data_IF_862378990092
#
_entry.id   IF_862378990092
#
_cell.length_a   1.000
_cell.length_b   1.000
_cell.length_c   1.000
_cell.angle_alpha   90.00
_cell.angle_beta   90.00
_cell.angle_gamma   90.00
#
_symmetry.space_group_name_H-M   'P 1'
#
loop_
_entity.id
_entity.type
_entity.pdbx_description
1 polymer ?
#
# COMPACT_ATOMS: atom_id res chain seq x y z
N UNK A 1 -13.56 -2.65 49.55
CA UNK A 1 -12.54 -2.42 48.53
C UNK A 1 -12.86 -1.82 46.94
N UNK A 2 -12.51 -0.66 46.97
CA UNK A 2 -12.98 0.13 45.64
C UNK A 2 -12.29 -1.07 44.57
N UNK A 3 -13.32 -1.46 43.77
CA UNK A 3 -12.68 -2.15 42.74
C UNK A 3 -12.67 -1.28 41.27
N UNK A 4 -11.28 -1.21 41.27
CA UNK A 4 -10.68 -0.72 40.33
C UNK A 4 -10.58 -1.25 38.90
N UNK A 5 -11.67 -0.67 38.62
CA UNK A 5 -11.38 -0.45 36.86
C UNK A 5 -10.39 -1.08 36.28
N UNK A 6 -10.39 -1.94 35.86
CA UNK A 6 -8.52 -2.48 35.20
C UNK A 6 -9.14 -1.73 33.64
N UNK A 7 -8.24 -0.60 33.51
CA UNK A 7 -8.03 -0.68 31.97
C UNK A 7 -7.53 -1.42 31.05
N UNK A 8 -8.45 -1.93 30.29
CA UNK A 8 -7.58 -3.10 29.69
C UNK A 8 -6.23 -2.85 28.58
N UNK A 9 -5.42 -3.54 28.97
CA UNK A 9 -4.04 -3.69 28.74
C UNK A 9 -3.88 -3.12 27.50
N UNK A 10 -2.93 -2.00 27.48
CA UNK A 10 -2.88 -1.09 25.51
C UNK A 10 -2.78 -2.51 24.85
N UNK A 11 -3.69 -2.75 23.85
CA UNK A 11 -3.35 -4.20 22.30
C UNK A 11 -3.75 -3.34 21.58
N UNK A 12 -2.82 -3.83 20.30
CA UNK A 12 -3.00 -3.79 19.12
C UNK A 12 -4.41 -4.19 18.59
N UNK A 13 -4.98 -4.02 18.00
CA UNK A 13 -6.09 -4.80 17.37
C UNK A 13 -5.71 -4.40 16.19
N UNK A 14 -6.51 -5.23 14.94
CA UNK A 14 -6.90 -5.67 13.91
C UNK A 14 -8.14 -6.37 13.32
N UNK A 15 -9.07 -5.83 12.13
CA UNK A 15 -10.16 -6.08 11.96
C UNK A 15 -9.91 -6.26 10.45
N UNK A 16 -10.24 -7.05 9.91
CA UNK A 16 -10.68 -7.30 8.55
C UNK A 16 -12.45 -6.92 8.04
N UNK A 17 -12.39 -5.79 6.84
CA UNK A 17 -13.69 -6.00 6.67
C UNK A 17 -13.97 -5.38 5.50
N UNK A 18 -15.01 -5.06 4.59
CA UNK A 18 -15.00 -4.68 3.43
C UNK A 18 -15.83 -3.05 3.53
N UNK A 19 -15.16 -2.32 2.96
CA UNK A 19 -15.69 -0.44 2.66
C UNK A 19 -16.21 -0.61 1.56
N UNK A 20 -16.81 0.62 1.34
CA UNK A 20 -17.32 1.01 0.31
C UNK A 20 -17.03 2.20 -0.11
N UNK A 21 -16.05 2.51 -1.40
CA UNK A 21 -15.49 3.80 -1.87
C UNK A 21 -16.27 3.73 -3.15
N UNK A 22 -16.31 5.20 -3.53
CA UNK A 22 -16.49 5.77 -5.19
C UNK A 22 -15.25 5.16 -5.74
N UNK A 23 -15.49 4.72 -6.62
CA UNK A 23 -13.80 4.12 -7.71
C UNK A 23 -14.40 4.27 -9.03
N UNK A 24 -13.83 4.98 -9.64
CA UNK A 24 -13.28 4.79 -10.67
C UNK A 24 -12.56 4.03 -11.62
N UNK A 25 -13.36 2.69 -12.25
CA UNK A 25 -12.83 1.69 -12.48
C UNK A 25 -12.06 1.86 -13.91
N UNK A 26 -11.31 1.07 -13.86
CA UNK A 26 -10.45 0.41 -14.99
C UNK A 26 -11.56 -0.22 -15.71
N UNK A 27 -11.19 -0.07 -17.28
CA UNK A 27 -11.52 -0.98 -18.44
C UNK A 27 -10.93 -2.46 -18.53
N UNK A 28 -11.58 -2.90 -19.09
CA UNK A 28 -10.85 -4.65 -19.23
C UNK A 28 -9.56 -4.55 -20.06
N UNK A 29 -8.34 -4.94 -19.53
CA UNK A 29 -7.05 -5.27 -20.03
C UNK A 29 -7.37 -5.43 -21.82
N UNK A 30 -6.08 -4.85 -22.46
CA UNK A 30 -5.71 -5.06 -23.60
C UNK A 30 -6.07 -6.52 -24.15
N UNK A 31 -6.33 -6.81 -24.86
CA UNK A 31 -6.68 -8.38 -25.44
C UNK A 31 -5.40 -8.66 -25.84
N UNK A 32 -4.73 -7.90 -26.81
CA UNK A 32 -2.96 -8.20 -27.30
C UNK A 32 -2.00 -7.90 -26.02
N UNK A 33 -1.24 -8.69 -25.66
CA UNK A 33 -0.13 -8.61 -25.14
C UNK A 33 1.00 -7.15 -25.04
N UNK A 34 1.23 -6.27 -24.79
CA UNK A 34 1.71 -5.38 -24.81
C UNK A 34 3.58 -5.57 -24.57
N UNK A 35 4.39 -5.20 -25.62
CA UNK A 35 5.72 -5.47 -25.33
C UNK A 35 6.46 -4.05 -25.44
N UNK A 36 5.93 -2.75 -24.41
CA UNK A 36 6.73 -1.52 -24.27
C UNK A 36 7.93 -1.77 -23.85
N UNK A 37 9.12 -2.67 -24.25
CA UNK A 37 10.61 -1.93 -23.53
C UNK A 37 11.29 -0.81 -24.01
N UNK A 38 10.58 -0.03 -24.41
CA UNK A 38 11.19 1.29 -24.88
C UNK A 38 10.50 2.64 -24.46
N UNK A 39 9.44 2.07 -24.01
CA UNK A 39 8.62 3.30 -23.26
C UNK A 39 9.67 4.01 -22.12
N UNK A 40 9.74 5.44 -22.09
CA UNK A 40 10.61 5.86 -21.33
C UNK A 40 9.34 5.88 -19.90
N UNK A 41 10.07 4.98 -18.79
CA UNK A 41 8.95 5.07 -17.38
C UNK A 41 9.65 5.75 -16.25
N UNK A 42 9.48 6.82 -16.20
CA UNK A 42 10.24 7.56 -15.06
C UNK A 42 11.64 7.12 -14.52
N UNK A 43 12.35 6.78 -15.20
CA UNK A 43 13.87 6.24 -14.73
C UNK A 43 13.70 5.04 -14.66
N UNK A 44 12.99 3.94 -14.97
CA UNK A 44 12.68 2.83 -14.83
C UNK A 44 12.54 2.12 -16.25
N UNK A 45 12.35 0.81 -16.48
CA UNK A 45 11.89 0.05 -17.62
C UNK A 45 10.06 0.15 -17.79
N UNK A 46 9.92 0.21 -19.37
CA UNK A 46 8.46 0.48 -19.33
C UNK A 46 8.04 -1.22 -19.63
N UNK A 47 9.14 -1.97 -19.58
CA UNK A 47 8.63 -3.77 -19.83
C UNK A 47 7.22 -3.84 -19.07
N UNK A 48 5.93 -4.04 -19.67
CA UNK A 48 4.94 -4.80 -18.90
C UNK A 48 4.53 -5.87 -18.82
N UNK A 49 4.97 -6.52 -20.03
CA UNK A 49 4.75 -7.71 -20.20
C UNK A 49 5.09 -9.24 -19.02
N UNK A 50 4.76 -9.68 -18.42
CA UNK A 50 3.29 -10.52 -19.04
C UNK A 50 2.24 -9.96 -18.52
N UNK A 51 2.19 -8.82 -17.34
CA UNK A 51 1.00 -8.05 -17.19
C UNK A 51 0.22 -7.91 -18.05
N UNK A 52 -1.46 -7.67 -17.50
CA UNK A 52 -2.15 -7.43 -18.58
C UNK A 52 -1.81 -5.40 -18.65
N UNK A 53 -2.49 -4.94 -19.60
CA UNK A 53 -1.70 -3.73 -19.73
C UNK A 53 -3.60 -2.76 -19.59
N UNK A 54 -4.06 -2.36 -19.14
CA UNK A 54 -5.28 -1.62 -19.19
C UNK A 54 -5.11 0.26 -19.56
N UNK A 55 -5.44 0.96 -20.33
CA UNK A 55 -5.37 1.95 -21.06
C UNK A 55 -6.47 3.03 -20.75
N UNK A 56 -7.44 2.64 -19.96
CA UNK A 56 -8.61 3.43 -20.23
C UNK A 56 -9.13 3.23 -19.00
N UNK A 57 -10.03 4.51 -18.16
CA UNK A 57 -10.39 4.44 -16.47
C UNK A 57 -12.01 4.45 -17.05
N UNK A 58 -12.61 4.50 -16.71
CA UNK A 58 -14.17 5.15 -16.29
C UNK A 58 -14.20 6.46 -15.63
N UNK A 59 -15.44 7.24 -16.59
CA UNK A 59 -15.33 8.72 -16.32
C UNK A 59 -16.14 9.04 -15.22
N UNK A 60 -17.00 7.99 -14.83
CA UNK A 60 -17.68 8.17 -13.43
C UNK A 60 -17.57 7.15 -12.64
N UNK A 61 -18.25 6.98 -11.00
CA UNK A 61 -17.20 6.58 -10.26
C UNK A 61 -18.64 5.68 -9.62
N UNK A 62 -18.24 4.46 -9.08
CA UNK A 62 -19.46 3.84 -9.33
C UNK A 62 -19.12 3.06 -7.61
N UNK A 63 -20.00 2.82 -6.64
CA UNK A 63 -20.00 2.41 -5.23
C UNK A 63 -19.22 0.92 -5.40
N UNK A 64 -17.85 0.97 -4.48
CA UNK A 64 -17.00 -0.30 -4.74
C UNK A 64 -16.81 -0.83 -3.68
N UNK A 65 -16.90 -2.29 -3.19
CA UNK A 65 -16.42 -2.59 -1.74
C UNK A 65 -15.22 -3.15 -2.49
N UNK A 66 -14.43 -2.98 -1.10
CA UNK A 66 -12.61 -3.27 -0.84
C UNK A 66 -12.60 -4.12 0.01
N UNK A 67 -12.11 -4.91 0.13
CA UNK A 67 -11.22 -5.45 1.24
C UNK A 67 -10.58 -4.46 2.00
N UNK A 68 -10.41 -3.90 3.18
CA UNK A 68 -10.13 -3.22 4.06
C UNK A 68 -9.19 -4.29 5.42
N UNK A 69 -7.92 -4.15 5.85
CA UNK A 69 -7.18 -4.40 7.18
C UNK A 69 -7.22 -2.82 7.83
N UNK A 70 -7.76 -3.02 8.77
CA UNK A 70 -7.64 -1.89 9.95
C UNK A 70 -6.99 -2.59 11.02
N UNK A 71 -5.38 -1.51 11.43
CA UNK A 71 -4.68 -1.96 12.31
C UNK A 71 -4.59 -0.89 13.08
N UNK A 72 -5.23 -0.99 14.85
CA UNK A 72 -5.23 0.41 15.08
C UNK A 72 -4.49 0.04 17.07
N UNK A 73 -3.78 0.82 17.32
CA UNK A 73 -3.75 0.91 19.01
C UNK A 73 -4.28 2.52 19.21
N UNK A 74 -3.58 2.78 21.11
CA UNK A 74 -4.02 3.53 21.41
C UNK A 74 -3.53 5.30 20.99
N UNK A 75 -2.76 5.30 19.80
CA UNK A 75 -2.26 6.18 19.42
C UNK A 75 -2.52 6.30 17.60
N UNK A 76 -2.58 5.43 16.86
CA UNK A 76 -2.99 5.28 15.42
C UNK A 76 -3.81 4.20 15.08
N UNK A 77 -4.62 4.74 14.30
CA UNK A 77 -5.29 4.03 13.22
C UNK A 77 -4.97 3.71 11.92
N UNK A 78 -4.88 2.67 11.07
CA UNK A 78 -4.15 2.23 9.69
C UNK A 78 -5.02 1.70 8.91
N UNK A 79 -5.36 2.09 7.88
CA UNK A 79 -5.82 1.31 6.47
C UNK A 79 -5.48 0.86 6.14
N UNK A 80 -5.21 -0.74 5.49
CA UNK A 80 -4.43 -1.14 4.72
C UNK A 80 -5.07 -1.76 3.75
N UNK A 81 -5.34 -1.36 2.20
CA UNK A 81 -5.93 -2.10 1.21
C UNK A 81 -5.30 -3.07 0.35
N UNK A 82 -5.65 -4.32 0.14
CA UNK A 82 -4.86 -5.83 0.32
C UNK A 82 -5.48 -5.48 -1.07
N UNK A 83 -6.47 -5.29 -1.98
CA UNK A 83 -6.68 -5.31 -3.04
C UNK A 83 -5.99 -4.33 -4.62
N UNK A 84 -5.32 -3.30 -3.58
CA UNK A 84 -4.96 -2.15 -4.49
C UNK A 84 -3.42 -2.29 -3.59
N UNK A 85 -2.20 -3.30 -3.92
CA UNK A 85 -1.15 -3.31 -4.15
C UNK A 85 -0.54 -3.65 -2.27
N UNK A 86 -1.63 -3.65 -1.28
CA UNK A 86 -1.51 -3.79 0.31
C UNK A 86 -1.07 -2.33 0.42
N UNK A 87 -1.45 -1.49 -0.04
CA UNK A 87 -1.03 -0.29 0.57
C UNK A 87 -2.05 0.58 1.68
N UNK A 88 -1.02 1.11 2.30
CA UNK A 88 -1.78 1.93 3.63
C UNK A 88 -2.60 2.82 2.60
N UNK A 89 -3.34 2.88 3.01
CA UNK A 89 -4.36 4.21 2.40
C UNK A 89 -5.01 5.40 3.18
N UNK A 90 -4.68 5.05 4.49
CA UNK A 90 -4.82 5.99 5.73
C UNK A 90 -3.91 5.57 6.88
N UNK A 91 -3.37 7.03 7.36
CA UNK A 91 -2.94 6.57 9.15
C UNK A 91 -3.52 7.73 9.65
N UNK A 92 -4.48 7.69 10.52
CA UNK A 92 -5.35 8.53 11.11
C UNK A 92 -4.50 8.91 12.64
N UNK A 93 -4.05 9.90 13.49
CA UNK A 93 -3.86 9.69 14.70
C UNK A 93 -5.17 10.05 15.28
N UNK A 94 -5.38 9.07 16.15
CA UNK A 94 -6.03 8.67 17.22
C UNK A 94 -6.38 10.05 18.11
N UNK A 95 -5.15 10.96 18.13
CA UNK A 95 -4.90 11.77 19.53
C UNK A 95 -5.42 12.97 19.65
N UNK A 96 -5.50 13.67 18.01
CA UNK A 96 -5.95 14.95 17.57
C UNK A 96 -7.11 14.50 16.33
N UNK A 97 -7.51 13.33 15.80
CA UNK A 97 -8.21 13.13 14.41
C UNK A 97 -7.00 13.68 13.31
N UNK A 98 -6.67 13.48 13.33
CA UNK A 98 -4.97 14.21 11.75
C UNK A 98 -5.00 12.97 11.19
N UNK A 99 -4.81 13.80 9.66
CA UNK A 99 -4.56 12.21 8.93
C UNK A 99 -2.87 12.74 8.63
N UNK A 100 -1.84 11.54 8.91
CA UNK A 100 -0.38 12.00 8.76
C UNK A 100 -0.20 11.79 7.43
N UNK A 101 -0.99 11.37 6.63
CA UNK A 101 -0.50 11.35 5.24
C UNK A 101 -1.65 11.72 4.32
N UNK A 102 -1.96 11.93 2.81
CA UNK A 102 -2.67 12.10 2.26
C UNK A 102 -4.12 11.08 1.84
N UNK A 103 -5.03 11.24 2.74
CA UNK A 103 -6.07 10.28 2.31
C UNK A 103 -7.07 11.11 1.29
N UNK A 104 -7.06 9.46 0.68
CA UNK A 104 -7.68 9.74 -0.87
C UNK A 104 -9.66 9.32 -0.29
N UNK A 105 -10.36 9.86 -0.31
CA UNK A 105 -11.30 9.47 0.34
C UNK A 105 -12.24 8.68 -1.30
N UNK A 106 -11.88 8.80 -2.29
CA UNK A 106 -12.35 8.29 -3.90
C UNK A 106 -10.91 7.46 -4.42
N UNK A 107 -11.42 6.28 -5.21
CA UNK A 107 -10.17 5.35 -5.33
C UNK A 107 -10.55 5.62 -7.05
N UNK A 108 -9.60 7.04 -7.85
CA UNK A 108 -9.75 7.19 -9.20
C UNK A 108 -8.12 6.81 -9.56
N UNK A 109 -8.00 6.12 -10.37
CA UNK A 109 -6.93 5.63 -10.93
C UNK A 109 -7.06 6.26 -12.19
N UNK A 110 -4.67 7.23 -11.89
CA UNK A 110 -4.59 7.42 -13.56
C UNK A 110 -3.83 6.30 -14.08
N UNK A 111 -3.39 6.81 -15.39
CA UNK A 111 -2.66 5.90 -16.41
C UNK A 111 -1.06 6.09 -16.49
N UNK A 112 -0.63 5.81 -14.98
CA UNK A 112 0.87 6.33 -14.70
C UNK A 112 1.30 5.38 -13.66
N UNK A 113 0.77 4.63 -13.57
CA UNK A 113 1.43 3.03 -13.28
C UNK A 113 2.02 2.60 -14.34
N UNK A 114 3.02 0.98 -14.56
CA UNK A 114 3.38 0.16 -15.46
C UNK A 114 2.53 -0.33 -16.35
N UNK A 115 1.49 -1.15 -15.35
CA UNK A 115 0.19 -1.43 -16.31
C UNK A 115 -0.81 -0.99 -16.52
N UNK A 116 -0.96 0.81 -16.63
CA UNK A 116 -1.54 1.92 -15.99
C UNK A 116 -2.29 2.02 -15.02
N UNK A 117 -2.92 1.40 -14.57
CA UNK A 117 -4.05 1.72 -13.28
C UNK A 117 -2.96 1.97 -12.09
N UNK A 118 -2.94 3.14 -11.64
CA UNK A 118 -2.46 3.74 -10.30
C UNK A 118 -2.99 5.23 -9.70
N UNK A 119 -3.01 5.18 -8.68
CA UNK A 119 -3.75 6.15 -7.25
C UNK A 119 -2.98 6.87 -6.52
N UNK A 120 -3.41 8.20 -6.38
CA UNK A 120 -2.22 8.88 -5.28
C UNK A 120 -3.00 8.58 -4.45
N UNK A 121 -2.10 9.31 -3.04
CA UNK A 121 -2.62 9.18 -1.62
C UNK A 121 -2.17 7.93 -1.06
N UNK A 122 -1.82 8.04 0.33
CA UNK A 122 -1.27 7.01 1.16
C UNK A 122 -0.21 6.77 1.06
N UNK A 123 0.62 5.12 1.21
CA UNK A 123 1.45 4.84 0.85
C UNK A 123 1.63 3.56 0.29
N UNK A 124 2.53 3.85 -1.00
CA UNK A 124 2.68 2.87 -2.34
C UNK A 124 4.14 2.15 -1.70
N UNK A 125 4.34 0.61 -1.53
CA UNK A 125 5.46 0.22 -1.74
C UNK A 125 6.10 -0.35 -3.10
N UNK A 126 6.36 0.21 -3.64
CA UNK A 126 7.08 -0.03 -4.72
C UNK A 126 8.66 -1.21 -4.70
N UNK A 127 8.35 -1.86 -5.61
CA UNK A 127 9.22 -3.19 -5.80
C UNK A 127 8.68 -4.01 -6.75
N UNK A 128 9.42 -4.62 -7.47
CA UNK A 128 10.89 -4.94 -7.86
C UNK A 128 11.41 -3.44 -8.59
N UNK A 129 10.16 -2.67 -9.21
CA UNK A 129 11.03 -1.27 -9.88
C UNK A 129 9.68 -0.40 -8.91
N UNK A 130 9.92 0.93 -10.03
CA UNK A 130 8.88 1.99 -9.82
C UNK A 130 8.19 2.75 -10.85
N UNK A 131 7.17 3.34 -10.79
CA UNK A 131 6.08 2.40 -10.03
C UNK A 131 5.60 1.26 -10.15
N UNK A 132 5.27 -0.03 -9.06
CA UNK A 132 5.60 -1.11 -8.59
C UNK A 132 4.39 -1.79 -10.07
N UNK A 133 5.04 -2.65 -10.74
CA UNK A 133 3.92 -3.51 -12.11
C UNK A 133 2.87 -3.99 -11.30
N UNK A 134 2.93 -4.10 -10.01
CA UNK A 134 1.18 -4.60 -9.13
C UNK A 134 0.58 -3.68 -8.55
N UNK A 135 1.09 -2.44 -8.73
CA UNK A 135 0.65 -1.23 -7.61
C UNK A 135 -1.02 -1.40 -7.38
N UNK A 136 -2.14 -2.09 -8.85
CA UNK A 136 -3.23 -1.82 -8.57
C UNK A 136 -3.83 -3.27 -8.46
N UNK A 137 -3.09 -4.00 -8.54
CA UNK A 137 -3.28 -6.12 -8.44
C UNK A 137 -3.08 -6.54 -6.69
N UNK A 138 -4.18 -7.27 -6.75
CA UNK A 138 -4.28 -7.70 -5.24
C UNK A 138 -3.01 -8.44 -4.28
N UNK A 139 -3.21 -8.30 -3.45
CA UNK A 139 -1.80 -8.97 -2.86
C UNK A 139 -2.51 -9.89 -1.33
N UNK A 140 -1.97 -11.12 -1.41
CA UNK A 140 -2.25 -12.24 -0.25
C UNK A 140 -1.63 -11.18 1.05
N UNK A 141 -2.15 -11.40 1.87
CA UNK A 141 -2.53 -10.96 3.47
C UNK A 141 -2.11 -12.17 4.64
N UNK A 142 -1.24 -11.70 5.53
CA UNK A 142 -1.46 -12.55 6.69
C UNK A 142 -1.25 -11.72 8.15
N UNK A 143 -1.86 -12.14 8.93
CA UNK A 143 -1.65 -11.28 10.23
C UNK A 143 -1.22 -12.11 11.51
N UNK A 144 0.24 -11.87 11.58
CA UNK A 144 1.30 -12.36 12.63
C UNK A 144 1.05 -11.56 13.94
N UNK A 145 0.71 -12.16 15.13
CA UNK A 145 0.32 -11.47 16.62
C UNK A 145 1.85 -11.97 17.17
N UNK A 146 2.75 -11.09 17.76
CA UNK A 146 3.75 -11.30 18.59
C UNK A 146 3.43 -11.89 19.47
N UNK A 147 4.43 -11.69 20.97
CA UNK A 147 3.93 -12.15 22.55
C UNK A 147 4.23 -10.84 22.92
N UNK A 148 5.24 -9.82 22.14
CA UNK A 148 4.79 -8.58 23.18
C UNK A 148 3.68 -7.75 22.78
N UNK A 149 2.82 -8.30 22.51
CA UNK A 149 1.73 -7.61 22.01
C UNK A 149 1.20 -6.81 20.44
N UNK A 150 2.59 -7.03 19.65
CA UNK A 150 2.68 -6.42 18.24
C UNK A 150 2.08 -7.37 17.23
N UNK A 151 1.31 -6.46 16.49
CA UNK A 151 0.41 -6.77 15.47
C UNK A 151 1.42 -6.50 13.75
N UNK A 152 1.69 -7.53 12.70
CA UNK A 152 2.14 -6.95 11.84
C UNK A 152 1.14 -8.05 10.85
N UNK A 153 0.04 -6.78 9.83
CA UNK A 153 -0.11 -7.74 8.71
C UNK A 153 0.36 -7.06 7.74
N UNK A 154 1.16 -8.31 7.38
CA UNK A 154 2.08 -9.16 5.70
C UNK A 154 1.07 -8.97 5.09
N UNK A 155 1.94 -7.95 3.62
CA UNK A 155 1.00 -8.24 1.82
C UNK A 155 1.94 -8.95 1.49
N UNK A 156 2.32 -9.71 0.34
CA UNK A 156 3.35 -9.82 -0.16
C UNK A 156 2.44 -10.33 -1.68
N UNK A 157 3.12 -10.23 -2.35
CA UNK A 157 2.97 -11.22 -4.14
C UNK A 157 4.23 -12.13 -4.59
N UNK A 158 4.23 -11.97 -6.17
CA UNK A 158 5.19 -12.30 -6.56
C UNK A 158 5.41 -11.31 -7.74
N UNK A 159 6.52 -10.77 -8.28
CA UNK A 159 7.11 -10.33 -9.42
C UNK A 159 6.79 -11.65 -10.72
N UNK A 160 6.16 -11.03 -11.90
CA UNK A 160 6.10 -12.32 -13.00
C UNK A 160 7.29 -11.80 -14.21
N UNK A 161 7.95 -10.62 -13.54
CA UNK A 161 8.79 -10.29 -14.46
C UNK A 161 10.24 -10.92 -14.66
N UNK A 162 10.48 -11.06 -13.00
CA UNK A 162 11.72 -11.40 -12.74
C UNK A 162 11.63 -12.90 -11.48
N UNK A 163 10.48 -12.88 -11.41
CA UNK A 163 9.87 -14.27 -11.04
C UNK A 163 10.45 -14.48 -9.27
N UNK A 164 10.57 -12.67 -8.61
CA UNK A 164 10.85 -12.52 -7.71
C UNK A 164 9.85 -12.50 -6.78
N UNK A 165 9.87 -12.74 -5.37
CA UNK A 165 8.95 -12.43 -4.30
C UNK A 165 9.19 -11.59 -3.29
N UNK A 166 8.28 -10.39 -3.01
CA UNK A 166 8.56 -9.24 -2.07
C UNK A 166 7.55 -9.31 -1.08
N UNK A 167 7.33 -8.68 -0.43
CA UNK A 167 6.26 -8.98 1.22
C UNK A 167 6.24 -7.79 1.72
N UNK A 168 5.61 -6.46 2.61
CA UNK A 168 5.74 -5.35 3.17
C UNK A 168 4.96 -5.75 4.71
N UNK A 169 5.26 -5.78 5.69
CA UNK A 169 4.30 -6.09 7.34
C UNK A 169 4.64 -4.43 7.48
N UNK A 170 2.88 -4.11 7.82
CA UNK A 170 2.45 -2.84 8.48
C UNK A 170 2.50 -3.39 10.07
N UNK A 171 3.47 -3.18 10.62
CA UNK A 171 3.58 -3.36 12.07
C UNK A 171 3.21 -1.86 13.26
N UNK A 172 2.01 -2.19 14.34
CA UNK A 172 1.66 -1.79 15.39
C UNK A 172 2.45 -2.38 16.69
N UNK A 173 2.84 -1.23 16.98
CA UNK A 173 3.26 -1.99 18.54
C UNK A 173 2.77 -1.42 19.67
N UNK A 174 2.41 -2.03 20.89
CA UNK A 174 1.46 -1.33 21.85
C UNK A 174 2.26 -0.13 22.48
N UNK A 175 1.85 1.07 23.38
CA UNK A 175 2.39 2.20 23.46
C UNK A 175 3.25 2.65 22.77
N UNK A 176 2.97 2.74 21.22
CA UNK A 176 3.81 3.72 20.56
C UNK A 176 3.22 4.55 19.57
N UNK A 177 3.97 5.59 18.85
CA UNK A 177 2.87 6.00 17.77
C UNK A 177 3.46 6.39 16.64
N UNK A 178 4.06 5.10 15.98
CA UNK A 178 4.84 4.92 14.81
C UNK A 178 4.05 3.89 13.83
N UNK A 179 4.43 3.85 12.55
CA UNK A 179 4.15 2.53 12.08
C UNK A 179 5.46 1.73 11.88
N UNK A 180 5.47 0.99 12.11
CA UNK A 180 6.85 0.28 11.62
C UNK A 180 6.37 -0.77 10.35
N UNK A 181 7.27 -0.16 8.95
CA UNK A 181 7.55 -1.20 7.96
C UNK A 181 8.83 -2.14 7.93
N UNK A 182 8.09 -3.08 8.33
CA UNK A 182 8.95 -4.96 8.11
C UNK A 182 8.70 -5.13 6.41
N UNK A 183 10.15 -5.49 5.72
CA UNK A 183 10.37 -6.07 4.37
C UNK A 183 11.00 -7.02 4.40
N UNK A 184 10.40 -7.55 3.06
CA UNK A 184 11.01 -9.12 2.97
C UNK A 184 11.22 -9.29 1.77
N UNK A 185 12.28 -9.52 0.78
CA UNK A 185 12.63 -9.79 -0.57
C UNK A 185 13.37 -10.82 -0.80
N UNK A 186 12.67 -12.14 -1.78
CA UNK A 186 13.11 -13.28 -2.15
C UNK A 186 13.19 -13.41 -3.79
N UNK A 187 14.61 -13.71 -4.18
CA UNK A 187 15.31 -14.09 -5.42
C UNK A 187 14.68 -15.71 -5.02
N UNK A 188 13.71 -15.99 -5.94
CA UNK A 188 13.61 -17.68 -6.52
C UNK A 188 14.44 -18.27 -7.38
N UNK A 189 15.34 -17.23 -8.23
CA UNK A 189 16.03 -17.76 -9.52
C UNK A 189 17.76 -18.10 -9.17
N UNK A 190 17.76 -19.58 -9.77
CA UNK A 190 19.47 -19.43 -9.65
C UNK A 190 20.13 -18.47 -10.30
N UNK A 191 19.41 -17.25 -10.54
CA UNK A 191 20.71 -15.62 -11.38
C UNK A 191 20.07 -14.65 -10.60
N UNK A 192 21.53 -14.20 -9.84
CA UNK A 192 21.77 -12.59 -9.34
C UNK A 192 19.71 -11.73 -10.41
N UNK A 193 19.56 -11.08 -9.89
CA UNK A 193 18.64 -10.22 -9.97
C UNK A 193 18.54 -9.03 -9.15
N UNK A 194 18.23 -7.95 -10.09
CA UNK A 194 18.32 -6.68 -9.34
C UNK A 194 17.12 -6.33 -8.88
N UNK A 195 17.04 -5.27 -7.90
CA UNK A 195 15.36 -4.63 -7.34
C UNK A 195 15.82 -3.27 -6.53
N UNK A 196 14.71 -2.20 -6.93
CA UNK A 196 14.63 -1.18 -5.74
C UNK A 196 13.45 -1.62 -4.90
N UNK A 197 13.54 -1.06 -3.49
CA UNK A 197 12.37 -0.95 -2.87
C UNK A 197 12.81 0.34 -2.17
N UNK A 198 11.17 1.43 -2.21
CA UNK A 198 10.30 2.33 -2.47
C UNK A 198 9.55 2.74 -1.41
N UNK A 199 9.09 3.30 -0.66
CA UNK A 199 8.19 3.74 0.14
C UNK A 199 7.50 4.99 -0.52
N UNK A 200 6.70 5.14 -1.20
CA UNK A 200 6.15 6.38 -1.85
C UNK A 200 5.11 7.14 -1.51
N UNK A 201 5.53 7.91 -0.23
CA UNK A 201 4.50 8.87 0.63
C UNK A 201 4.08 9.83 0.24
N UNK A 202 2.46 9.88 0.01
CA UNK A 202 1.54 11.31 -0.17
C UNK A 202 1.80 12.04 0.69
N UNK A 203 1.64 12.87 0.69
CA UNK A 203 1.10 14.24 2.00
C UNK A 203 0.66 15.35 1.28
N UNK A 204 -0.98 16.14 1.83
CA UNK A 204 -1.23 17.20 1.58
C UNK A 204 -0.24 18.28 1.84
N UNK A 205 0.02 18.87 0.53
CA UNK A 205 0.26 20.12 0.60
C UNK A 205 -0.18 21.53 0.64
N UNK A 206 0.16 22.42 1.12
CA UNK A 206 -0.36 24.26 1.18
C UNK A 206 0.91 25.06 1.26
N UNK A 207 0.27 26.30 1.14
CA UNK A 207 1.63 26.94 1.10
C UNK A 207 2.36 27.48 2.20
N UNK A 208 1.83 26.43 3.56
CA UNK A 208 2.59 26.66 5.09
C UNK A 208 3.33 25.18 5.42
N UNK A 209 3.13 24.30 4.27
CA UNK A 209 3.80 23.19 4.23
C UNK A 209 5.06 23.40 3.94
N UNK A 210 6.09 22.29 5.06
CA UNK A 210 7.52 22.89 4.87
C UNK A 210 7.92 21.02 4.90
N UNK A 211 8.98 21.12 4.24
CA UNK A 211 9.33 19.99 3.92
C UNK A 211 11.27 19.71 4.77
N UNK A 212 11.28 18.80 5.40
CA UNK A 212 12.54 18.87 5.78
C UNK A 212 13.36 17.98 5.25
N UNK A 213 14.74 17.86 5.35
CA UNK A 213 15.78 16.67 4.51
C UNK A 213 17.15 17.17 5.73
N UNK A 214 18.03 15.98 5.66
CA UNK A 214 19.35 16.14 6.11
C UNK A 214 19.87 16.88 4.85
N UNK A 215 21.10 17.46 5.48
CA UNK A 215 21.63 17.89 4.56
C UNK A 215 22.77 17.47 3.70
N UNK A 216 23.04 17.55 2.74
CA UNK A 216 24.18 16.39 1.76
C UNK A 216 25.63 16.63 2.32
#
# INVERSE_FOLDING_TARGET
MKNRNRKAAPRVRVRQERITLPTYLPAAPDRNPMFLEKRVYQGSSGKVYPLPFIDRIAEEPVPREWQAIWIENEYLRVLVLPEIGGRIHRILDRTNGYDLIYHQPVIKPALVGLAGPWISGGIEFNWPQHHRPATFMPVDTTIERSPDGSVTVWCGDHDPMARMKGMHGVCLHPRRAYVELKVRVCNRTPLAQTFLWWANVATRVHAAYQSFFPPD
#
